data_IF_826684129365
#
_entry.id   IF_826684129365
#
_cell.length_a   1.000
_cell.length_b   1.000
_cell.length_c   1.000
_cell.angle_alpha   90.00
_cell.angle_beta   90.00
_cell.angle_gamma   90.00
#
_symmetry.space_group_name_H-M   'P 1'
#
loop_
_entity.id
_entity.type
_entity.pdbx_description
1 polymer ?
#
# COMPACT_ATOMS: atom_id res chain seq x y z
N UNK A 1 -0.64 -9.80 -0.63
CA UNK A 1 -2.17 -9.19 -0.88
C UNK A 1 -2.75 -9.86 0.13
N UNK A 2 -3.48 -11.00 -0.29
CA UNK A 2 -4.48 -11.64 0.12
C UNK A 2 -4.15 -12.54 1.56
N UNK A 3 -3.06 -12.85 2.12
CA UNK A 3 -2.95 -13.31 3.35
C UNK A 3 -2.94 -11.55 4.15
N UNK A 4 -2.38 -10.31 3.73
CA UNK A 4 -2.50 -9.75 4.43
C UNK A 4 -3.99 -9.07 4.82
N UNK A 5 -4.99 -9.22 3.81
CA UNK A 5 -6.35 -8.78 4.10
C UNK A 5 -6.92 -10.03 4.82
N UNK A 6 -6.82 -11.08 4.44
CA UNK A 6 -7.41 -11.99 5.65
C UNK A 6 -7.09 -11.37 7.30
N UNK A 7 -5.89 -11.52 7.59
CA UNK A 7 -5.56 -10.78 8.52
C UNK A 7 -6.42 -9.68 9.06
N UNK A 8 -5.87 -8.70 8.49
CA UNK A 8 -7.01 -7.90 8.56
C UNK A 8 -8.34 -8.07 8.95
N UNK A 9 -9.23 -8.40 8.04
CA UNK A 9 -10.74 -8.58 7.81
C UNK A 9 -10.38 -9.76 8.91
N UNK A 10 -10.17 -10.47 9.85
CA UNK A 10 -10.23 -11.20 11.28
C UNK A 10 -9.96 -10.31 12.32
N UNK A 11 -8.78 -9.70 12.35
CA UNK A 11 -8.52 -8.96 13.44
C UNK A 11 -9.65 -7.45 13.41
N UNK A 12 -10.08 -7.51 12.12
CA UNK A 12 -11.21 -6.06 12.72
C UNK A 12 -12.32 -7.06 13.06
N UNK A 13 -12.50 -7.68 12.46
CA UNK A 13 -14.37 -8.53 12.66
C UNK A 13 -13.96 -9.19 14.17
N UNK A 14 -12.49 -9.25 14.96
CA UNK A 14 -12.56 -9.84 16.44
C UNK A 14 -12.63 -8.93 17.16
N UNK A 15 -12.42 -7.16 16.80
CA UNK A 15 -12.33 -5.94 17.22
C UNK A 15 -13.55 -5.69 17.87
N UNK A 16 -14.28 -5.72 16.42
CA UNK A 16 -16.26 -5.37 16.54
C UNK A 16 -16.92 -6.20 17.55
N UNK A 17 -16.46 -7.62 17.28
CA UNK A 17 -16.94 -8.75 18.60
C UNK A 17 -17.19 -8.18 19.86
N UNK A 18 -15.53 -7.90 20.18
CA UNK A 18 -15.17 -7.68 21.40
C UNK A 18 -15.61 -6.61 21.85
N UNK A 19 -15.95 -5.41 21.11
CA UNK A 19 -16.81 -3.89 21.44
C UNK A 19 -18.14 -4.28 21.65
N UNK A 20 -18.87 -5.38 21.05
CA UNK A 20 -20.13 -5.47 20.83
C UNK A 20 -20.50 -6.27 22.26
N UNK A 21 -19.66 -7.20 22.64
CA UNK A 21 -19.81 -7.98 23.80
C UNK A 21 -19.62 -6.99 25.27
N UNK A 22 -18.66 -6.84 24.97
CA UNK A 22 -18.53 -5.47 26.35
C UNK A 22 -19.66 -4.52 26.18
N UNK A 23 -19.76 -3.68 25.57
CA UNK A 23 -20.93 -2.79 25.90
C UNK A 23 -22.47 -2.87 24.93
N UNK A 24 -22.73 -4.00 24.47
CA UNK A 24 -23.53 -4.05 23.58
C UNK A 24 -23.66 -3.14 22.71
N UNK A 25 -24.97 -3.24 21.68
CA UNK A 25 -25.15 -2.51 20.08
C UNK A 25 -25.86 -1.27 20.25
N UNK A 26 -26.63 -0.87 21.08
CA UNK A 26 -27.57 0.53 21.98
C UNK A 26 -26.44 1.35 22.40
N UNK A 27 -25.94 0.71 23.46
CA UNK A 27 -24.93 1.90 23.48
C UNK A 27 -23.39 1.94 22.48
N UNK A 28 -23.09 0.59 22.01
CA UNK A 28 -21.75 1.20 20.69
C UNK A 28 -22.34 1.84 19.96
N UNK A 29 -23.60 1.92 19.55
CA UNK A 29 -23.90 2.79 18.11
C UNK A 29 -23.98 4.30 18.88
N UNK A 30 -24.26 4.81 20.02
CA UNK A 30 -23.92 6.32 20.53
C UNK A 30 -22.22 6.67 20.46
N UNK A 31 -21.28 5.25 20.45
CA UNK A 31 -20.17 6.09 20.99
C UNK A 31 -19.08 6.41 19.59
N UNK A 32 -18.50 7.43 19.86
CA UNK A 32 -17.45 7.51 18.10
C UNK A 32 -16.50 7.20 18.29
N UNK A 33 -16.11 6.51 19.82
CA UNK A 33 -14.49 5.62 19.33
C UNK A 33 -14.80 5.00 20.62
N UNK A 34 -15.78 3.35 20.14
CA UNK A 34 -15.90 2.32 21.02
C UNK A 34 -14.28 1.49 20.88
N UNK A 35 -13.66 1.42 20.00
CA UNK A 35 -12.15 0.63 20.35
C UNK A 35 -11.76 1.02 21.43
N UNK A 36 -11.69 2.21 21.18
CA UNK A 36 -10.62 3.26 22.37
C UNK A 36 -11.47 3.07 23.26
N UNK A 37 -12.83 3.36 23.96
CA UNK A 37 -13.90 3.07 25.23
C UNK A 37 -12.89 1.23 25.29
N UNK A 38 -13.12 0.44 24.69
CA UNK A 38 -12.72 -0.77 24.58
C UNK A 38 -11.23 -1.56 25.84
N UNK A 39 -10.29 -0.48 25.11
CA UNK A 39 -8.66 -0.17 25.44
C UNK A 39 -8.78 0.09 27.15
N UNK A 40 -9.39 1.15 27.10
CA UNK A 40 -9.36 2.00 27.97
C UNK A 40 -9.85 0.95 29.63
N UNK A 41 -11.10 0.10 29.58
CA UNK A 41 -11.69 -0.80 30.38
C UNK A 41 -10.91 -1.67 30.41
N UNK A 42 -10.25 -2.19 29.35
CA UNK A 42 -9.02 -3.55 29.60
C UNK A 42 -7.94 -3.05 30.49
N UNK A 43 -7.74 -1.84 31.19
CA UNK A 43 -6.77 -1.41 31.82
C UNK A 43 -6.73 -2.10 33.15
N UNK A 44 -6.02 -3.26 33.02
CA UNK A 44 -6.41 -4.04 34.70
C UNK A 44 -5.06 -3.29 35.80
N UNK A 45 -6.29 -2.96 36.81
CA UNK A 45 -5.81 -2.39 38.03
C UNK A 45 -4.21 -2.38 38.17
N UNK A 46 -3.15 -1.45 38.43
CA UNK A 46 -2.02 -0.88 38.94
C UNK A 46 -0.31 -0.84 38.16
N UNK A 47 -0.74 -1.69 36.94
CA UNK A 47 0.87 -1.94 36.54
C UNK A 47 0.17 -1.49 34.55
N UNK A 48 -1.06 -1.72 34.61
CA UNK A 48 -1.45 -1.02 32.63
C UNK A 48 -2.28 0.00 32.70
N UNK A 49 -1.63 0.95 33.65
CA UNK A 49 -3.07 1.97 34.09
C UNK A 49 -2.81 3.03 32.80
N UNK A 50 -2.09 2.87 31.98
CA UNK A 50 -1.79 3.95 30.67
C UNK A 50 -1.56 3.49 29.30
N UNK A 51 -2.37 1.99 29.00
CA UNK A 51 -2.37 1.40 28.23
C UNK A 51 -3.28 1.78 27.00
N UNK A 52 -3.86 3.02 27.21
CA UNK A 52 -5.30 3.74 25.93
C UNK A 52 -4.03 4.64 25.56
N UNK A 53 -2.41 4.68 26.49
CA UNK A 53 -1.33 5.85 25.76
C UNK A 53 -1.03 4.71 24.48
N UNK A 54 -0.22 3.92 24.35
CA UNK A 54 0.27 3.08 24.10
C UNK A 54 -0.40 2.48 23.04
N UNK A 55 -1.66 2.38 22.57
CA UNK A 55 -2.75 2.59 22.03
C UNK A 55 -2.47 3.86 20.89
N UNK A 56 -3.03 4.59 21.70
CA UNK A 56 -2.65 6.05 20.88
C UNK A 56 -1.94 6.14 19.95
N UNK A 57 -0.54 6.07 20.41
CA UNK A 57 0.97 6.27 19.74
C UNK A 57 0.03 5.00 18.38
N UNK A 58 0.30 4.04 18.44
CA UNK A 58 0.12 2.72 17.43
C UNK A 58 -0.97 3.38 16.37
N UNK A 59 -1.63 3.98 16.90
CA UNK A 59 -2.84 4.26 16.07
C UNK A 59 -2.21 5.73 15.31
N UNK A 60 -1.73 6.55 16.16
CA UNK A 60 -1.57 7.65 15.63
C UNK A 60 -0.29 7.24 14.46
N UNK A 61 0.95 6.91 14.37
CA UNK A 61 1.70 6.51 13.94
C UNK A 61 1.23 5.47 12.37
N UNK A 62 0.27 5.01 12.53
CA UNK A 62 -0.82 4.08 11.38
C UNK A 62 -1.25 5.13 11.20
N UNK A 63 -2.35 6.27 11.28
CA UNK A 63 -2.65 7.45 10.84
C UNK A 63 -1.45 7.76 9.14
N UNK A 64 -0.38 8.15 10.56
CA UNK A 64 0.82 8.58 9.49
C UNK A 64 1.29 8.13 8.91
N UNK A 65 1.58 6.64 8.70
CA UNK A 65 2.19 6.06 7.43
C UNK A 65 1.31 5.37 6.52
N UNK A 66 -0.16 5.58 6.60
CA UNK A 66 -1.29 5.57 6.05
C UNK A 66 -1.64 6.60 5.10
N UNK A 67 -1.50 8.08 5.50
CA UNK A 67 -1.31 9.01 4.53
C UNK A 67 -0.27 9.30 3.81
N UNK A 68 0.93 8.98 4.40
CA UNK A 68 2.36 9.28 3.63
C UNK A 68 2.10 8.54 2.15
N UNK A 69 1.47 6.93 2.01
CA UNK A 69 1.21 5.94 1.15
C UNK A 69 0.59 6.20 0.48
N UNK A 70 -1.15 6.49 0.76
CA UNK A 70 -1.84 7.63 0.26
C UNK A 70 -1.34 8.93 -1.01
N UNK A 71 -0.24 9.67 -0.30
CA UNK A 71 -0.30 11.02 -1.20
C UNK A 71 0.86 10.28 -2.04
N UNK A 72 1.90 9.72 -1.76
CA UNK A 72 2.93 8.72 -3.14
C UNK A 72 1.99 8.25 -3.67
N UNK A 73 0.91 7.64 -3.16
CA UNK A 73 0.23 6.70 -4.49
C UNK A 73 -0.48 7.55 -5.55
N UNK A 74 -1.25 8.75 -4.79
CA UNK A 74 -1.63 9.79 -5.71
C UNK A 74 -0.69 11.04 -6.45
N UNK A 75 0.34 10.89 -5.72
CA UNK A 75 1.23 11.96 -6.66
C UNK A 75 1.83 10.80 -8.07
N UNK A 76 1.86 9.88 -7.68
CA UNK A 76 2.10 8.69 -9.15
C UNK A 76 1.15 8.43 -9.83
N UNK A 77 -0.43 8.43 -9.31
CA UNK A 77 -1.53 8.01 -10.33
C UNK A 77 -1.19 9.64 -11.31
N UNK A 78 -1.41 10.83 -10.52
CA UNK A 78 -1.61 11.91 -11.53
C UNK A 78 -0.31 12.05 -12.10
N UNK A 79 0.90 11.50 -11.92
CA UNK A 79 1.96 11.69 -12.94
C UNK A 79 1.82 10.78 -14.31
N UNK A 80 1.30 10.14 -13.70
CA UNK A 80 1.11 8.47 -14.72
C UNK A 80 -0.32 9.34 -15.59
N UNK A 81 -0.97 9.70 -14.96
CA UNK A 81 -2.47 10.56 -15.52
C UNK A 81 -1.85 11.82 -17.00
N UNK A 82 -1.15 12.42 -16.30
CA UNK A 82 -0.38 13.85 -16.66
C UNK A 82 0.69 13.53 -17.69
N UNK A 83 0.84 11.91 -17.79
CA UNK A 83 2.58 11.83 -18.45
C UNK A 83 3.89 12.34 -18.39
N UNK A 84 4.06 13.25 -16.28
CA UNK A 84 4.78 13.74 -16.35
C UNK A 84 6.17 12.59 -15.86
N UNK A 85 7.22 12.65 -16.61
CA UNK A 85 8.07 11.87 -16.60
C UNK A 85 9.18 12.42 -15.56
N UNK A 86 8.97 13.47 -14.94
CA UNK A 86 10.16 14.15 -13.88
C UNK A 86 10.09 14.16 -12.45
N UNK A 87 11.04 13.90 -11.57
CA UNK A 87 11.19 13.34 -10.56
C UNK A 87 11.07 14.55 -9.89
N UNK A 88 11.09 15.79 -10.26
CA UNK A 88 10.43 17.21 -9.40
C UNK A 88 8.85 17.35 -9.80
N UNK A 89 8.28 17.18 -11.05
CA UNK A 89 6.99 16.94 -10.92
C UNK A 89 6.47 16.33 -9.89
N UNK A 90 6.64 14.98 -9.86
CA UNK A 90 5.88 14.22 -8.29
C UNK A 90 6.08 14.84 -7.16
N UNK A 91 7.77 15.36 -6.92
CA UNK A 91 7.84 16.01 -5.51
C UNK A 91 6.46 17.32 -5.64
N UNK A 92 6.30 17.75 -6.44
CA UNK A 92 5.76 19.44 -6.29
C UNK A 92 4.58 18.87 -6.51
N UNK A 93 3.54 17.81 -6.60
CA UNK A 93 2.50 16.99 -6.87
C UNK A 93 2.22 17.05 -5.16
N UNK A 94 3.21 15.99 -4.96
CA UNK A 94 3.07 15.88 -3.31
C UNK A 94 3.33 16.76 -2.18
N UNK A 95 4.05 18.13 -2.47
CA UNK A 95 3.68 19.14 -1.21
C UNK A 95 2.96 19.99 -1.53
N UNK A 96 2.14 19.97 -2.69
CA UNK A 96 0.92 20.88 -2.78
C UNK A 96 -0.36 19.82 -2.59
N UNK A 97 -0.35 18.94 -2.23
CA UNK A 97 -1.14 17.62 -1.53
C UNK A 97 -1.02 18.04 -0.10
N UNK A 98 0.52 17.94 0.36
CA UNK A 98 0.37 18.08 2.31
C UNK A 98 -0.27 19.36 2.49
N UNK A 99 0.32 20.75 1.20
CA UNK A 99 -0.20 21.66 1.81
C UNK A 99 -1.32 21.92 1.49
N UNK A 100 -2.25 21.71 0.84
CA UNK A 100 -3.79 21.60 0.39
C UNK A 100 -4.25 20.92 1.90
N UNK A 101 -4.15 19.75 2.27
CA UNK A 101 -4.51 18.78 3.36
C UNK A 101 -3.97 19.06 4.47
N UNK A 102 -3.61 20.28 4.96
CA UNK A 102 -3.19 21.12 5.92
C UNK A 102 -3.78 22.39 6.08
N UNK A 103 -3.49 23.39 4.89
CA UNK A 103 -4.50 24.70 4.59
C UNK A 103 -6.06 24.78 4.33
N UNK A 104 -6.28 23.50 3.79
CA UNK A 104 -7.50 23.47 3.75
C UNK A 104 -8.46 23.30 5.00
N UNK A 105 -8.43 22.68 5.75
CA UNK A 105 -9.26 22.66 7.03
C UNK A 105 -9.20 24.21 8.00
N UNK A 106 -7.83 25.07 7.79
CA UNK A 106 -7.88 25.94 8.77
C UNK A 106 -9.20 27.16 8.17
N UNK A 107 -9.39 26.88 7.31
CA UNK A 107 -10.53 27.85 6.56
C UNK A 107 -11.84 27.48 6.68
N UNK A 108 -11.91 26.38 6.75
CA UNK A 108 -13.47 25.74 6.74
C UNK A 108 -13.46 25.13 8.09
N UNK A 109 -14.13 25.47 9.07
CA UNK A 109 -14.29 25.14 10.44
C UNK A 109 -15.51 24.08 10.30
N UNK A 110 -14.77 22.95 9.83
CA UNK A 110 -15.59 21.89 9.95
C UNK A 110 -16.01 21.30 11.75
N UNK A 111 -17.78 21.88 11.69
CA UNK A 111 -17.54 20.65 13.02
C UNK A 111 -17.47 19.63 13.17
N UNK A 112 -16.50 19.49 14.22
CA UNK A 112 -16.59 17.70 14.15
C UNK A 112 -17.21 16.48 14.71
N UNK A 113 -18.75 16.84 14.54
CA UNK A 113 -19.77 16.00 14.43
C UNK A 113 -20.19 16.06 13.14
N UNK A 114 -20.08 17.07 12.14
CA UNK A 114 -20.26 17.09 10.55
C UNK A 114 -19.13 16.20 9.75
N UNK A 115 -17.74 16.63 10.31
CA UNK A 115 -16.53 15.29 10.20
C UNK A 115 -17.08 14.39 10.48
N UNK A 116 -17.17 13.58 11.69
CA UNK A 116 -17.77 12.47 11.97
C UNK A 116 -18.81 11.78 11.19
N UNK A 117 -19.46 12.38 10.93
CA UNK A 117 -20.98 12.21 10.23
C UNK A 117 -20.81 11.63 8.69
N UNK A 118 -19.97 12.71 8.41
CA UNK A 118 -19.55 12.26 6.71
C UNK A 118 -18.71 11.23 6.92
N UNK A 119 -17.51 11.41 7.37
CA UNK A 119 -16.72 9.95 7.66
C UNK A 119 -17.74 8.55 7.71
N UNK A 120 -18.45 8.76 8.28
CA UNK A 120 -19.31 7.10 8.61
C UNK A 120 -19.91 7.11 7.13
N UNK A 121 -21.07 7.87 6.77
CA UNK A 121 -21.84 7.69 6.01
C UNK A 121 -21.52 7.66 4.62
N UNK A 122 -20.66 8.24 4.03
CA UNK A 122 -19.89 8.16 3.18
C UNK A 122 -18.33 7.81 3.01
N UNK A 123 -17.68 7.66 4.29
CA UNK A 123 -16.91 6.65 4.16
C UNK A 123 -17.60 4.96 4.11
N UNK A 124 -18.75 4.93 4.50
CA UNK A 124 -18.84 3.07 4.43
C UNK A 124 -19.63 3.19 3.24
N UNK A 125 -20.35 3.88 2.62
CA UNK A 125 -20.85 3.73 1.10
C UNK A 125 -19.73 3.83 -0.45
N UNK A 126 -18.62 5.24 0.20
CA UNK A 126 -17.37 4.94 -0.54
C UNK A 126 -16.78 3.39 -0.52
N UNK A 127 -16.38 3.12 0.83
CA UNK A 127 -15.71 1.98 0.90
C UNK A 127 -16.16 1.00 0.41
N UNK A 128 -17.76 0.43 0.79
CA UNK A 128 -18.33 -0.63 0.12
C UNK A 128 -18.54 -0.30 -1.72
N UNK A 129 -18.61 0.65 -2.31
CA UNK A 129 -18.92 1.09 -4.10
C UNK A 129 -17.02 0.58 -4.25
N UNK A 130 -16.06 1.47 -3.93
CA UNK A 130 -14.52 1.41 -4.07
C UNK A 130 -14.05 0.03 -3.99
N UNK A 131 -13.79 -0.40 -2.86
CA UNK A 131 -13.59 -1.49 -1.96
C UNK A 131 -13.75 -2.82 -2.80
N UNK A 132 -15.49 -2.87 -2.96
CA UNK A 132 -16.46 -4.13 -2.98
C UNK A 132 -16.47 -4.18 -4.33
N UNK A 133 -17.59 -3.35 -4.59
CA UNK A 133 -18.55 -3.14 -5.74
C UNK A 133 -17.65 -3.35 -7.51
N UNK A 134 -16.67 -2.41 -7.32
CA UNK A 134 -15.67 -2.05 -8.20
C UNK A 134 -14.62 -3.34 -8.59
N UNK A 135 -14.18 -3.48 -7.96
CA UNK A 135 -13.52 -4.59 -7.97
C UNK A 135 -14.44 -5.91 -8.38
N UNK A 136 -15.32 -6.30 -7.77
CA UNK A 136 -16.04 -7.33 -8.40
C UNK A 136 -16.49 -7.15 -9.92
N UNK A 137 -16.62 -5.83 -10.18
CA UNK A 137 -17.30 -5.78 -11.58
C UNK A 137 -16.26 -6.11 -12.30
N UNK A 138 -14.97 -5.79 -12.29
CA UNK A 138 -13.86 -5.77 -12.90
C UNK A 138 -13.83 -7.82 -12.94
N UNK A 139 -13.88 -8.89 -11.61
CA UNK A 139 -13.60 -9.70 -11.93
C UNK A 139 -14.81 -10.50 -12.45
N UNK A 140 -16.29 -10.12 -12.55
CA UNK A 140 -16.84 -10.17 -13.48
C UNK A 140 -16.81 -10.22 -14.95
N UNK A 141 -15.92 -8.88 -14.99
CA UNK A 141 -16.02 -8.50 -16.67
C UNK A 141 -14.67 -10.01 -16.81
N UNK A 142 -13.93 -10.13 -16.04
CA UNK A 142 -12.58 -10.41 -16.89
C UNK A 142 -13.32 -11.86 -16.78
N UNK A 143 -14.03 -12.69 -15.73
CA UNK A 143 -15.09 -14.07 -16.30
C UNK A 143 -15.42 -14.39 -17.57
N UNK A 144 -16.44 -13.13 -17.73
CA UNK A 144 -17.22 -13.08 -19.18
C UNK A 144 -16.25 -12.68 -20.45
N UNK A 145 -15.33 -11.86 -20.09
CA UNK A 145 -14.00 -11.62 -21.33
C UNK A 145 -12.91 -11.67 -20.82
N UNK A 146 -12.34 -12.87 -20.76
CA UNK A 146 -11.10 -13.33 -20.37
C UNK A 146 -10.19 -12.89 -21.34
N UNK A 147 -9.38 -11.82 -20.67
CA UNK A 147 -8.35 -10.78 -21.45
C UNK A 147 -7.59 -11.92 -22.38
N UNK A 148 -7.64 -11.59 -23.84
CA UNK A 148 -6.27 -12.43 -24.29
C UNK A 148 -5.35 -11.94 -23.67
N UNK A 149 -4.51 -12.75 -22.76
CA UNK A 149 -3.17 -12.19 -22.93
C UNK A 149 -2.15 -12.68 -24.36
N UNK A 150 -1.98 -11.30 -24.51
CA UNK A 150 -0.98 -11.08 -25.49
C UNK A 150 0.46 -11.67 -24.66
N UNK A 151 0.65 -13.00 -24.88
CA UNK A 151 1.92 -13.30 -24.28
C UNK A 151 3.11 -12.67 -25.14
N UNK A 152 4.03 -11.52 -24.95
CA UNK A 152 5.05 -11.17 -25.70
C UNK A 152 6.32 -11.72 -25.03
N UNK A 153 5.97 -13.25 -25.75
CA UNK A 153 6.93 -13.43 -26.12
C UNK A 153 8.69 -13.31 -25.21
N UNK A 154 8.50 -14.42 -24.27
CA UNK A 154 9.97 -14.92 -24.18
C UNK A 154 10.56 -15.41 -25.28
N UNK A 155 11.68 -14.32 -25.82
CA UNK A 155 12.82 -15.13 -26.17
C UNK A 155 13.83 -16.09 -25.87
N UNK A 156 13.76 -17.14 -26.35
CA UNK A 156 14.61 -17.87 -25.51
C UNK A 156 16.22 -18.00 -26.40
N UNK A 157 17.21 -17.55 -26.02
CA UNK A 157 18.31 -17.50 -25.90
C UNK A 157 18.99 -18.57 -25.48
N UNK A 158 18.92 -19.60 -26.04
CA UNK A 158 19.99 -21.42 -26.04
C UNK A 158 18.59 -22.58 -26.31
N UNK A 159 18.91 -23.11 -27.72
CA UNK A 159 20.19 -23.71 -28.70
C UNK A 159 19.48 -24.27 -29.65
N UNK A 160 20.29 -24.09 -30.72
CA UNK A 160 21.33 -25.25 -30.84
C UNK A 160 21.86 -25.07 -32.05
N UNK A 161 22.75 -25.70 -32.46
CA UNK A 161 23.53 -25.84 -33.85
C UNK A 161 23.58 -24.94 -35.24
N UNK A 162 25.01 -24.91 -35.93
CA UNK A 162 26.05 -25.82 -36.17
C UNK A 162 26.76 -25.33 -36.95
N UNK A 163 27.89 -25.73 -36.76
CA UNK A 163 29.54 -25.68 -37.49
C UNK A 163 30.54 -24.92 -36.37
N UNK A 164 31.41 -25.72 -36.17
CA UNK A 164 32.96 -26.05 -36.95
C UNK A 164 33.36 -24.56 -37.28
N UNK A 165 35.12 -24.53 -36.64
CA UNK A 165 35.94 -25.12 -36.09
C UNK A 165 37.01 -24.49 -35.40
N UNK A 166 38.17 -25.28 -35.06
CA UNK A 166 39.19 -24.51 -34.58
C UNK A 166 39.33 -23.38 -33.46
N UNK A 167 39.82 -23.60 -32.61
CA UNK A 167 40.82 -24.32 -31.93
C UNK A 167 41.96 -23.62 -30.71
N UNK A 168 41.90 -23.96 -29.76
CA UNK A 168 42.10 -22.97 -28.56
C UNK A 168 42.48 -23.89 -27.43
N UNK A 169 44.35 -24.03 -26.87
CA UNK A 169 44.76 -24.73 -26.30
C UNK A 169 45.47 -26.41 -26.76
N UNK A 170 46.70 -25.99 -27.19
CA UNK A 170 48.17 -26.74 -26.58
C UNK A 170 48.80 -26.44 -27.33
N UNK A 171 50.17 -26.26 -26.90
CA UNK A 171 51.82 -26.14 -27.62
C UNK A 171 52.79 -25.19 -26.45
N UNK A 172 53.10 -26.51 -25.57
CA UNK A 172 54.49 -25.60 -25.42
C UNK A 172 55.48 -25.73 -25.76
N UNK A 173 56.77 -25.43 -26.05
CA UNK A 173 57.99 -25.50 -26.00
C UNK A 173 58.31 -24.02 -26.83
N UNK A 174 59.59 -22.89 -26.22
CA UNK A 174 61.20 -22.73 -26.36
C UNK A 174 61.79 -22.87 -27.38
N UNK A 175 62.42 -21.70 -27.06
CA UNK A 175 63.82 -21.51 -27.74
C UNK A 175 63.65 -20.31 -29.12
N UNK A 176 64.42 -19.79 -29.74
CA UNK A 176 66.07 -18.80 -29.17
C UNK A 176 66.16 -17.99 -30.10
N UNK A 177 66.82 -17.05 -29.54
CA UNK A 177 68.07 -16.40 -30.61
C UNK A 177 67.89 -14.72 -31.08
N UNK A 178 68.41 -14.11 -30.75
CA UNK A 178 69.24 -13.37 -31.35
C UNK A 178 69.15 -12.04 -31.94
N UNK A 179 69.83 -11.27 -31.23
CA UNK A 179 70.30 -10.04 -31.90
C UNK A 179 70.42 -8.78 -32.54
N UNK A 180 69.74 -7.41 -31.66
CA UNK A 180 70.83 -6.00 -32.53
C UNK A 180 70.27 -5.71 -33.60
N UNK A 181 70.39 -4.16 -33.97
CA UNK A 181 70.28 -3.36 -34.89
C UNK A 181 68.85 -2.78 -35.40
N UNK A 182 68.56 -1.56 -35.16
CA UNK A 182 70.07 0.21 -35.65
C UNK A 182 68.75 1.05 -35.42
#
# INVERSE_FOLDING_TARGET
AVLGTLVATVTLGLGIIGILAAFGPEQTSTMFYPAFALVRIISVSTFLEHTEVIFVVVWVASIFLATTFYIQAFAESISDILNFKGKSAKVWIMLISIFILTVWPLFFNFSFYVLLSTIRDIGAAAGTAFGGVFPLLLLVRVIIAPPKQKQKKAEPQAELSSSETEGGVFGSEIEDGGEQKS
#
